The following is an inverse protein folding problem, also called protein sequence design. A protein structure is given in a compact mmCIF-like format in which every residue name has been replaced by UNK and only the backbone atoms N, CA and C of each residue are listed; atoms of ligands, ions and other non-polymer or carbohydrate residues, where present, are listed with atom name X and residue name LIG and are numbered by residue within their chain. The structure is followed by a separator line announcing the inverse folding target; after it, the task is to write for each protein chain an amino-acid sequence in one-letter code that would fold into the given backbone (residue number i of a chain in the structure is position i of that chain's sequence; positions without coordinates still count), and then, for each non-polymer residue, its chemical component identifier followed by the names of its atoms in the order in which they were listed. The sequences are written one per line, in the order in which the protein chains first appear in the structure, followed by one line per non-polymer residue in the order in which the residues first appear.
data_IF_103447374189
#
_entry.id   IF_103447374189
#
_cell.length_a   1.000
_cell.length_b   1.000
_cell.length_c   1.000
_cell.angle_alpha   90.00
_cell.angle_beta   90.00
_cell.angle_gamma   90.00
#
_symmetry.space_group_name_H-M   'P 1'
#
loop_
_entity.id
_entity.type
_entity.pdbx_description
1 polymer ?
#
# COMPACT_ATOMS: atom_id res chain seq x y z
N UNK A 1 16.39 4.24 19.69
CA UNK A 1 15.80 2.86 19.20
C UNK A 1 16.03 3.01 17.68
N UNK A 2 17.07 2.70 16.99
CA UNK A 2 17.42 2.47 15.62
C UNK A 2 15.73 1.62 14.95
N UNK A 3 15.29 3.11 14.55
CA UNK A 3 13.68 1.85 13.86
C UNK A 3 14.26 1.76 12.38
N UNK A 4 14.51 0.59 11.91
CA UNK A 4 14.80 0.18 10.88
C UNK A 4 13.85 0.46 9.75
N UNK A 5 13.14 1.24 8.82
CA UNK A 5 12.33 1.33 8.08
C UNK A 5 11.57 0.49 7.42
N UNK A 6 11.24 -0.66 7.90
CA UNK A 6 10.58 -1.86 7.04
C UNK A 6 8.91 -1.35 6.51
N UNK A 7 9.32 -1.58 5.43
CA UNK A 7 8.13 -1.48 4.40
C UNK A 7 6.81 -2.44 4.91
N UNK A 8 6.05 -2.11 5.53
CA UNK A 8 4.83 -2.87 6.20
C UNK A 8 4.06 -3.43 5.75
N UNK A 9 3.38 -2.81 4.62
CA UNK A 9 1.98 -3.30 3.71
C UNK A 9 2.34 -3.28 2.23
N UNK A 10 1.81 -4.08 1.40
CA UNK A 10 1.89 -4.14 -0.14
C UNK A 10 0.84 -4.61 -0.71
N UNK A 11 0.41 -4.62 -2.10
CA UNK A 11 -0.55 -5.87 -2.77
C UNK A 11 0.79 -6.48 -3.55
N UNK A 12 0.27 -7.38 -3.24
CA UNK A 12 0.60 -8.86 -3.68
C UNK A 12 -0.31 -9.15 -4.98
N UNK A 13 0.58 -9.78 -5.80
CA UNK A 13 -0.34 -10.37 -7.29
C UNK A 13 0.39 -11.79 -7.83
N UNK A 14 -0.13 -13.26 -8.15
CA UNK A 14 0.48 -14.05 -8.55
C UNK A 14 1.11 -13.32 -10.02
N UNK A 15 2.43 -13.56 -10.24
CA UNK A 15 3.17 -13.58 -11.72
C UNK A 15 2.13 -13.79 -12.19
N UNK A 16 1.93 -15.50 -13.11
CA UNK A 16 1.12 -15.76 -13.76
C UNK A 16 -0.37 -14.62 -14.19
N UNK A 17 -0.84 -14.72 -13.10
CA UNK A 17 -2.66 -13.65 -12.53
C UNK A 17 -1.68 -12.28 -13.67
N UNK A 18 -0.92 -11.89 -13.47
CA UNK A 18 -0.50 -10.24 -13.84
C UNK A 18 0.35 -10.47 -14.65
N UNK A 19 0.99 -11.63 -15.54
CA UNK A 19 1.53 -11.42 -17.09
C UNK A 19 0.31 -12.15 -17.88
N UNK A 20 -0.74 -12.53 -17.84
CA UNK A 20 -2.07 -12.98 -18.44
C UNK A 20 -3.06 -11.38 -18.43
N UNK A 21 -3.12 -10.56 -17.18
CA UNK A 21 -3.85 -10.03 -16.99
C UNK A 21 -3.66 -8.44 -16.89
N UNK A 22 -2.44 -8.29 -17.39
CA UNK A 22 -2.13 -6.49 -16.49
C UNK A 22 -3.09 -5.81 -16.56
N UNK A 23 -3.92 -5.23 -17.54
CA UNK A 23 -5.42 -4.32 -17.39
C UNK A 23 -5.90 -4.31 -16.35
N UNK A 24 -5.64 -5.82 -16.13
CA UNK A 24 -7.38 -6.03 -14.70
C UNK A 24 -6.20 -5.69 -13.15
N UNK A 25 -4.61 -5.98 -13.11
CA UNK A 25 -3.70 -5.23 -12.13
C UNK A 25 -3.82 -3.97 -12.29
N UNK A 26 -4.28 -3.46 -13.66
CA UNK A 26 -3.69 -1.51 -13.19
C UNK A 26 -5.55 -1.14 -12.99
N UNK A 27 -5.97 -1.49 -13.22
CA UNK A 27 -7.54 -1.28 -13.03
C UNK A 27 -8.06 -1.37 -11.55
N UNK A 28 -7.20 -2.47 -11.05
CA UNK A 28 -7.32 -2.84 -9.63
C UNK A 28 -6.82 -1.72 -8.61
N UNK A 29 -5.42 -1.61 -9.20
CA UNK A 29 -4.37 -0.39 -8.41
C UNK A 29 -5.58 0.86 -8.76
N UNK A 30 -6.16 0.95 -10.06
CA UNK A 30 -6.81 2.73 -10.13
C UNK A 30 -7.84 2.76 -8.89
N UNK A 31 -8.58 1.28 -8.93
CA UNK A 31 -9.61 1.31 -8.05
C UNK A 31 -9.15 1.11 -6.61
N UNK A 32 -8.44 0.63 -5.73
CA UNK A 32 -7.81 1.12 -4.54
C UNK A 32 -7.64 2.63 -4.23
N UNK A 33 -7.03 3.10 -5.25
CA UNK A 33 -6.61 4.26 -4.64
C UNK A 33 -8.11 5.39 -5.06
N UNK A 34 -9.34 5.14 -6.03
CA UNK A 34 -10.25 5.98 -5.59
C UNK A 34 -10.99 5.26 -4.46
N UNK A 35 -10.70 4.04 -3.87
CA UNK A 35 -11.09 3.64 -2.61
C UNK A 35 -10.88 4.68 -1.59
N UNK A 36 -9.63 4.48 -1.57
CA UNK A 36 -8.95 6.03 -0.75
C UNK A 36 -9.09 7.17 -0.59
N UNK A 37 -9.12 7.57 -2.04
CA UNK A 37 -9.51 9.11 -2.21
C UNK A 37 -11.27 8.97 -1.58
N UNK A 38 -11.84 8.59 -1.92
CA UNK A 38 -13.17 8.57 -1.63
C UNK A 38 -13.39 8.22 0.25
N UNK A 39 -12.73 7.63 0.62
CA UNK A 39 -12.57 7.43 2.17
C UNK A 39 -11.81 8.61 2.98
N UNK A 40 -11.03 9.70 2.10
CA UNK A 40 -10.74 10.58 2.65
C UNK A 40 -12.05 11.92 2.50
N UNK A 41 -12.54 12.09 1.61
CA UNK A 41 -13.38 12.80 1.22
C UNK A 41 -14.90 12.46 2.35
N UNK A 42 -15.20 11.42 2.50
CA UNK A 42 -16.17 10.50 2.54
C UNK A 42 -16.29 9.51 4.00
N UNK A 43 -15.43 10.04 5.03
CA UNK A 43 -15.19 9.03 6.37
C UNK A 43 -16.30 8.86 6.89
N UNK A 44 -17.44 9.51 7.02
CA UNK A 44 -18.56 8.65 7.63
C UNK A 44 -19.15 7.30 6.94
N UNK A 45 -19.40 7.71 5.86
CA UNK A 45 -19.68 7.04 4.35
C UNK A 45 -18.93 5.61 4.68
N UNK A 46 -17.87 5.94 3.95
CA UNK A 46 -16.72 4.38 4.34
C UNK A 46 -16.90 4.07 5.39
N UNK A 47 -17.12 4.72 6.58
CA UNK A 47 -17.02 3.33 7.71
C UNK A 47 -18.74 3.07 8.01
N UNK A 48 -19.73 3.62 7.01
CA UNK A 48 -20.87 3.05 7.38
C UNK A 48 -21.03 1.64 6.22
N UNK A 49 -20.14 1.88 5.07
CA UNK A 49 -20.29 0.91 4.09
C UNK A 49 -19.01 -1.05 4.51
N UNK A 50 -18.37 -0.12 5.62
CA UNK A 50 -17.79 -0.93 6.64
C UNK A 50 -18.12 -1.91 7.24
N UNK A 51 -19.16 -0.75 7.68
CA UNK A 51 -20.45 -1.92 8.93
C UNK A 51 -21.51 -2.71 8.22
N UNK A 52 -21.69 -2.09 6.86
CA UNK A 52 -22.28 -3.01 5.98
C UNK A 52 -21.67 -4.62 5.75
N UNK A 53 -19.98 -4.20 5.56
CA UNK A 53 -19.67 -5.57 5.28
C UNK A 53 -19.22 -6.50 6.59
N UNK A 54 -19.11 -5.87 8.02
CA UNK A 54 -18.96 -6.24 8.95
C UNK A 54 -19.89 -5.71 10.03
N UNK A 55 -21.13 -5.51 10.48
CA UNK A 55 -22.10 -5.50 11.56
C UNK A 55 -21.70 -4.96 12.74
N UNK A 56 -20.47 -6.36 12.96
CA UNK A 56 -20.02 -6.72 14.35
C UNK A 56 -18.85 -5.70 15.12
N UNK A 57 -18.72 -4.52 13.87
CA UNK A 57 -17.25 -3.49 14.63
C UNK A 57 -18.40 -2.28 15.30
N UNK A 58 -17.41 -1.60 15.67
CA UNK A 58 -18.22 -0.37 16.50
C UNK A 58 -17.67 0.62 15.67
N UNK A 59 -18.68 1.53 15.59
CA UNK A 59 -18.59 2.74 14.44
C UNK A 59 -17.47 3.42 15.49
N UNK A 60 -17.62 3.87 16.03
CA UNK A 60 -16.57 4.92 16.72
C UNK A 60 -15.25 5.08 16.37
N UNK A 61 -15.21 3.29 17.20
CA UNK A 61 -13.48 2.91 16.91
C UNK A 61 -12.86 2.75 15.42
N UNK A 62 -13.72 2.78 14.91
CA UNK A 62 -13.37 2.13 13.67
C UNK A 62 -13.42 3.64 12.33
N UNK A 63 -13.86 4.42 12.89
CA UNK A 63 -14.35 5.86 12.20
C UNK A 63 -12.50 6.53 13.01
N UNK A 64 -12.13 6.38 14.07
CA UNK A 64 -10.89 7.04 14.90
C UNK A 64 -9.97 6.24 13.70
N UNK A 65 -9.87 4.77 13.68
CA UNK A 65 -8.69 3.98 13.45
C UNK A 65 -9.23 4.40 11.38
N UNK A 66 -9.51 4.59 10.82
CA UNK A 66 -9.74 5.43 9.59
C UNK A 66 -9.28 6.48 9.63
N UNK A 67 -9.31 7.68 10.15
CA UNK A 67 -8.93 8.96 10.58
C UNK A 67 -7.31 8.95 10.82
N UNK A 68 -7.20 7.78 11.56
CA UNK A 68 -5.41 7.74 12.51
C UNK A 68 -4.90 6.92 10.72
N UNK A 69 -5.33 5.94 10.13
CA UNK A 69 -4.67 5.36 9.23
C UNK A 69 -4.58 6.39 8.03
N UNK A 70 -5.64 7.59 7.96
CA UNK A 70 -5.24 8.74 6.64
C UNK A 70 -4.09 9.80 7.04
N UNK A 71 -4.06 9.67 8.64
CA UNK A 71 -2.99 10.59 8.99
C UNK A 71 -1.57 10.17 8.74
N UNK A 72 -1.61 8.57 8.79
CA UNK A 72 -0.06 8.01 8.60
C UNK A 72 0.29 7.50 6.92
N UNK A 73 -0.39 7.54 6.16
CA UNK A 73 -0.47 7.20 5.11
C UNK A 73 -0.18 8.70 3.69
N UNK A 74 -0.01 9.78 4.68
CA UNK A 74 -0.27 11.20 4.47
C UNK A 74 1.97 11.14 4.90
N UNK A 75 2.20 10.92 4.21
CA UNK A 75 3.61 11.32 4.42
C UNK A 75 4.22 12.18 3.97
N UNK A 76 4.59 13.21 4.28
CA UNK A 76 4.48 14.81 3.77
C UNK A 76 6.18 14.15 3.51
N UNK A 77 6.32 14.82 1.80
CA UNK A 77 7.62 14.94 1.43
C UNK A 77 7.80 13.69 0.38
N UNK A 78 7.34 12.34 0.48
CA UNK A 78 7.72 10.93 -0.13
C UNK A 78 6.09 11.38 -0.99
N UNK A 79 5.10 11.49 -0.22
CA UNK A 79 3.73 11.18 -0.76
C UNK A 79 3.71 12.71 -1.82
N UNK A 80 3.57 13.61 -1.39
CA UNK A 80 3.57 15.38 -1.86
C UNK A 80 4.76 14.58 -3.98
N UNK A 81 5.90 13.96 -3.66
CA UNK A 81 6.81 14.10 -4.59
C UNK A 81 6.62 13.13 -5.30
N UNK A 82 6.07 12.21 -4.89
CA UNK A 82 5.94 10.27 -5.72
C UNK A 82 4.56 9.54 -5.66
N UNK A 83 3.54 10.28 -5.08
CA UNK A 83 2.24 9.68 -4.62
C UNK A 83 2.21 8.61 -3.92
N UNK A 84 1.25 8.49 -3.88
CA UNK A 84 0.75 7.25 -2.47
C UNK A 84 0.77 6.12 -3.46
N UNK A 85 1.39 4.82 -2.49
CA UNK A 85 1.34 4.11 -2.78
C UNK A 85 3.39 3.55 -3.45
N UNK A 86 3.93 5.00 -3.49
CA UNK A 86 5.54 4.52 -3.96
C UNK A 86 5.97 4.03 -3.08
N UNK A 87 7.46 3.13 -2.89
CA UNK A 87 7.83 3.27 -2.27
C UNK A 87 9.26 3.07 -2.68
N UNK A 88 10.30 3.58 -1.95
CA UNK A 88 11.76 3.69 -2.22
C UNK A 88 12.43 2.33 -2.77
N UNK A 89 12.89 2.47 -3.90
CA UNK A 89 13.66 0.65 -4.03
C UNK A 89 14.68 0.49 -3.13
N UNK A 90 15.30 1.57 -2.51
CA UNK A 90 16.73 1.55 -1.88
C UNK A 90 16.15 0.76 -0.51
N UNK A 91 15.21 1.31 0.20
CA UNK A 91 14.39 0.57 1.36
C UNK A 91 13.76 -0.71 1.05
N UNK A 92 13.63 -0.88 -0.11
CA UNK A 92 12.89 -2.73 -0.27
C UNK A 92 14.16 -3.73 -0.32
N UNK A 93 15.78 -3.07 -1.01
CA UNK A 93 16.61 -3.57 -0.97
C UNK A 93 17.62 -3.73 0.02
N UNK A 94 17.04 -2.74 1.16
CA UNK A 94 17.69 -3.05 2.69
C UNK A 94 16.88 -4.10 3.14
N UNK A 95 15.65 -4.03 3.23
CA UNK A 95 14.51 -5.08 3.78
C UNK A 95 14.97 -6.24 2.86
N UNK A 96 15.16 -6.77 1.82
CA UNK A 96 15.49 -7.72 1.91
C UNK A 96 16.95 -8.28 2.25
N UNK A 97 17.81 -7.56 2.59
CA UNK A 97 18.83 -8.28 3.27
C UNK A 97 18.79 -8.10 4.43
N UNK A 98 18.17 -7.48 5.19
CA UNK A 98 17.11 -7.48 7.01
C UNK A 98 17.09 -9.17 6.72
N UNK A 99 15.91 -9.13 6.10
CA UNK A 99 15.11 -10.48 6.30
C UNK A 99 15.97 -11.60 5.88
N UNK A 100 16.57 -11.31 4.68
CA UNK A 100 17.56 -12.53 4.56
C UNK A 100 18.59 -13.02 5.61
N UNK A 101 19.38 -12.04 6.33
CA UNK A 101 20.32 -12.28 7.58
C UNK A 101 19.46 -13.05 8.43
N UNK A 102 18.42 -11.90 9.32
CA UNK A 102 17.62 -12.28 10.26
C UNK A 102 17.35 -13.71 10.49
N UNK A 103 16.23 -14.48 9.04
CA UNK A 103 16.36 -15.71 8.66
C UNK A 103 17.01 -16.69 8.23
N UNK A 104 18.48 -16.56 8.22
CA UNK A 104 19.19 -17.14 7.68
C UNK A 104 19.23 -18.19 6.10
N UNK A 105 18.68 -17.00 5.36
CA UNK A 105 18.37 -17.50 4.11
C UNK A 105 19.30 -17.54 3.12
N UNK A 106 19.02 -18.84 2.38
CA UNK A 106 20.31 -19.23 1.48
C UNK A 106 20.44 -18.38 0.12
N UNK A 107 18.89 -18.03 -0.35
CA UNK A 107 18.79 -17.40 -1.59
C UNK A 107 18.28 -15.97 -1.21
N UNK A 108 19.19 -14.43 -1.71
CA UNK A 108 18.99 -13.21 -1.68
C UNK A 108 17.98 -13.33 -2.91
N UNK A 109 16.54 -12.62 -3.06
CA UNK A 109 15.93 -12.19 -3.97
C UNK A 109 16.35 -11.01 -4.78
N UNK A 110 16.45 -10.72 -6.12
CA UNK A 110 16.75 -9.97 -6.73
C UNK A 110 15.48 -8.44 -6.45
N UNK A 111 15.28 -7.13 -6.55
CA UNK A 111 14.73 -6.43 -6.01
C UNK A 111 13.43 -6.64 -6.92
N UNK A 112 13.80 -6.77 -8.12
CA UNK A 112 12.62 -7.02 -9.48
C UNK A 112 12.08 -7.79 -8.87
N UNK A 113 12.28 -8.91 -8.06
CA UNK A 113 11.45 -10.55 -7.97
C UNK A 113 10.70 -9.62 -6.58
N UNK A 114 10.84 -8.95 -5.91
CA UNK A 114 9.95 -8.35 -4.69
C UNK A 114 9.08 -7.52 -5.05
N UNK A 115 9.47 -6.47 -5.90
CA UNK A 115 8.61 -5.17 -6.54
C UNK A 115 8.68 -4.37 -7.37
N UNK A 116 7.14 -4.62 -8.28
CA UNK A 116 7.33 -3.89 -9.45
C UNK A 116 6.07 -2.52 -9.35
N UNK A 117 6.93 -1.52 -9.56
CA UNK A 117 6.52 0.10 -9.36
C UNK A 117 5.58 0.36 -11.05
N UNK A 118 6.28 -0.40 -12.18
CA UNK A 118 5.22 -0.21 -13.36
C UNK A 118 4.19 -0.10 -13.48
N UNK A 119 3.73 -0.73 -13.03
CA UNK A 119 2.01 -1.09 -12.44
C UNK A 119 1.23 -0.01 -11.80
N UNK A 120 2.15 0.94 -11.06
CA UNK A 120 1.67 2.02 -10.19
C UNK A 120 0.63 2.87 -11.54
N UNK A 121 -0.51 3.83 -10.79
CA UNK A 121 -1.65 4.25 -11.83
C UNK A 121 -0.84 6.08 -11.96
N UNK A 122 -0.57 6.29 -13.08
CA UNK A 122 0.07 8.02 -13.04
C UNK A 122 0.31 8.60 -11.74
N UNK A 123 1.06 9.82 -11.71
CA UNK A 123 1.54 10.16 -10.66
C UNK A 123 0.16 11.55 -10.53
N UNK A 124 -0.20 12.26 -11.01
CA UNK A 124 -1.82 13.04 -11.20
C UNK A 124 -2.62 12.19 -10.66
N UNK A 125 -2.87 11.10 -11.64
CA UNK A 125 -4.31 10.32 -10.24
C UNK A 125 -4.11 9.66 -8.92
N UNK A 126 -2.50 10.06 -8.52
CA UNK A 126 -2.21 8.96 -6.90
C UNK A 126 -3.15 10.20 -5.89
N UNK A 127 -2.65 10.01 -4.90
CA UNK A 127 -2.99 10.72 -3.94
C UNK A 127 -1.43 11.46 -3.54
N UNK A 128 -1.35 12.82 -3.24
CA UNK A 128 0.06 13.49 -2.36
C UNK A 128 -0.08 13.06 -1.07
#
# INVERSE_FOLDING_TARGET
GDYLPLVGNGIVVNEDFLKKNPEAVRKFLRAVIRGIKYSIANPDEAISILLQRDPTLNKDVEKQRLLMALEIINVKGVTDKYGFGYVDPSVIDKNIDVIVKTFGLERRPSLNEVVDLNYLPPLDFRLP
#
